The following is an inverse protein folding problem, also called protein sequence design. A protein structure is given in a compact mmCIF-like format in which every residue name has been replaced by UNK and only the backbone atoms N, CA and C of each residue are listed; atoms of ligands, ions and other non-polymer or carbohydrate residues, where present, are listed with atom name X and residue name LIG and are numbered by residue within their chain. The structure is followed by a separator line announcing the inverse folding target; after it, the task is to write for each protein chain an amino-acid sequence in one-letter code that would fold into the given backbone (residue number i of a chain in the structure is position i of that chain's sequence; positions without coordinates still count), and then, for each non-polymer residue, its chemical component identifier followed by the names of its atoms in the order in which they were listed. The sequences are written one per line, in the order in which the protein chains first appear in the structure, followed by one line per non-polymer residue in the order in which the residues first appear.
data_IF_834986272230
#
_entry.id   IF_834986272230
#
_cell.length_a   1.000
_cell.length_b   1.000
_cell.length_c   1.000
_cell.angle_alpha   90.00
_cell.angle_beta   90.00
_cell.angle_gamma   90.00
#
_symmetry.space_group_name_H-M   'P 1'
#
loop_
_entity.id
_entity.type
_entity.pdbx_description
1 polymer ?
#
# COMPACT_ATOMS: atom_id res chain seq x y z
N UNK A 1 5.16 -12.78 8.31
CA UNK A 1 4.54 -12.30 7.17
C UNK A 1 3.60 -11.17 7.32
N UNK A 2 2.32 -11.10 6.76
CA UNK A 2 1.33 -10.62 6.71
C UNK A 2 0.79 -10.18 8.44
N UNK A 3 0.64 -11.18 9.48
CA UNK A 3 0.58 -10.87 10.67
C UNK A 3 1.70 -10.01 11.57
N UNK A 4 3.20 -9.75 11.13
CA UNK A 4 4.17 -9.06 11.44
C UNK A 4 3.55 -7.68 10.87
N UNK A 5 3.45 -7.27 9.39
CA UNK A 5 3.05 -5.85 8.97
C UNK A 5 2.08 -5.31 9.66
N UNK A 6 1.19 -6.37 10.08
CA UNK A 6 -0.38 -5.59 10.98
C UNK A 6 -0.05 -5.39 12.03
N UNK A 7 0.63 -6.09 12.74
CA UNK A 7 1.58 -5.98 14.26
C UNK A 7 2.46 -4.62 14.45
N UNK A 8 3.18 -4.38 13.06
CA UNK A 8 3.99 -2.59 13.71
C UNK A 8 2.95 -1.41 13.19
N UNK A 9 1.98 -1.61 12.25
CA UNK A 9 0.69 -0.66 12.15
C UNK A 9 0.18 -0.37 13.81
N UNK A 10 0.38 -1.58 14.43
CA UNK A 10 -0.22 -1.32 15.89
C UNK A 10 0.37 -0.42 16.93
N UNK A 11 1.85 -0.46 16.91
CA UNK A 11 2.60 0.63 17.22
C UNK A 11 2.74 1.87 16.76
N UNK A 12 2.09 2.51 17.60
CA UNK A 12 1.84 3.95 17.55
C UNK A 12 3.30 4.76 17.28
N UNK A 13 3.61 6.32 16.88
CA UNK A 13 4.84 6.86 16.91
C UNK A 13 4.92 7.42 18.46
N UNK A 14 5.97 7.50 19.09
CA UNK A 14 6.45 8.34 20.41
C UNK A 14 6.68 9.85 19.90
N UNK A 15 6.42 10.34 20.57
CA UNK A 15 6.90 12.47 20.84
C UNK A 15 8.08 12.40 19.73
N UNK A 16 9.20 11.62 20.37
CA UNK A 16 10.00 11.66 19.75
C UNK A 16 10.27 11.31 18.83
N UNK A 17 9.73 10.42 18.52
CA UNK A 17 9.72 9.57 16.85
C UNK A 17 8.89 11.10 15.98
N UNK A 18 7.79 11.57 16.46
CA UNK A 18 7.32 12.10 15.64
C UNK A 18 8.49 13.69 15.17
N UNK A 19 8.96 13.96 16.47
CA UNK A 19 9.87 15.32 16.68
C UNK A 19 11.05 14.87 15.62
N UNK A 20 11.54 14.15 16.02
CA UNK A 20 12.40 13.33 15.02
C UNK A 20 12.17 13.62 13.51
N UNK A 21 10.98 13.14 13.14
CA UNK A 21 10.18 13.29 11.50
C UNK A 21 10.30 14.74 11.27
N UNK A 22 9.84 15.77 11.99
CA UNK A 22 9.57 17.38 11.88
C UNK A 22 11.25 17.66 11.51
N UNK A 23 12.11 17.40 12.49
CA UNK A 23 13.74 17.69 12.35
C UNK A 23 14.20 17.10 10.86
N UNK A 24 13.96 16.15 10.94
CA UNK A 24 14.44 15.44 9.98
C UNK A 24 14.12 16.19 8.30
N UNK A 25 12.24 16.32 8.16
CA UNK A 25 11.87 16.86 7.20
C UNK A 25 12.37 18.31 6.61
N UNK A 26 12.46 19.30 7.78
CA UNK A 26 13.06 20.49 8.03
C UNK A 26 14.22 20.92 7.58
N UNK A 27 14.99 20.01 7.86
CA UNK A 27 17.11 20.33 7.66
C UNK A 27 16.56 19.28 6.17
N UNK A 28 16.18 18.54 5.81
CA UNK A 28 16.04 17.78 4.41
C UNK A 28 14.99 18.52 2.90
N UNK A 29 13.82 19.28 3.72
CA UNK A 29 13.86 20.33 2.54
C UNK A 29 13.34 22.24 2.99
N UNK A 30 13.19 22.42 1.93
CA UNK A 30 12.75 24.30 2.38
C UNK A 30 11.35 24.66 3.04
N UNK A 31 11.77 25.23 4.55
CA UNK A 31 10.33 25.49 5.17
C UNK A 31 9.88 26.59 4.40
N UNK A 32 8.35 26.96 4.60
CA UNK A 32 7.49 27.78 4.07
C UNK A 32 8.22 29.38 4.94
N UNK A 33 8.26 30.30 3.75
CA UNK A 33 8.65 31.65 4.01
C UNK A 33 8.00 31.91 5.61
N UNK A 34 8.13 32.00 6.96
CA UNK A 34 7.72 33.01 7.86
C UNK A 34 6.99 32.26 8.66
N UNK A 35 7.51 30.57 8.94
CA UNK A 35 7.04 29.34 9.73
C UNK A 35 7.42 29.56 11.12
N UNK A 36 6.61 29.77 11.88
CA UNK A 36 7.64 29.51 13.16
C UNK A 36 7.47 27.54 13.47
N UNK A 37 9.18 27.93 13.93
CA UNK A 37 9.36 26.57 14.06
C UNK A 37 8.92 25.41 14.94
N UNK A 38 9.03 26.50 16.60
CA UNK A 38 8.28 26.41 17.48
C UNK A 38 6.32 25.21 17.26
N UNK A 39 6.20 25.92 16.60
CA UNK A 39 4.28 26.20 16.79
C UNK A 39 4.21 24.93 15.40
N UNK A 40 5.37 24.95 14.30
CA UNK A 40 5.15 23.84 13.53
C UNK A 40 5.27 22.60 13.63
N UNK A 41 6.47 22.58 14.56
CA UNK A 41 6.65 21.59 15.43
C UNK A 41 5.81 20.32 16.06
N UNK A 42 4.73 21.87 16.83
CA UNK A 42 3.90 21.37 17.60
C UNK A 42 2.59 21.21 16.64
N UNK A 43 2.18 21.63 15.91
CA UNK A 43 1.11 21.43 14.92
C UNK A 43 1.17 19.50 14.05
N UNK A 44 2.53 19.16 14.03
CA UNK A 44 3.20 18.14 13.48
C UNK A 44 3.10 17.26 14.40
N UNK A 45 3.33 17.27 16.13
CA UNK A 45 2.83 16.55 16.77
C UNK A 45 1.24 16.19 16.37
N UNK A 46 0.63 17.35 16.96
CA UNK A 46 -1.15 17.01 17.13
C UNK A 46 -1.30 16.18 15.72
N UNK A 47 -0.70 16.57 14.62
CA UNK A 47 -1.49 16.03 13.34
C UNK A 47 -1.06 14.45 13.11
N UNK A 48 -0.27 14.31 13.69
CA UNK A 48 0.50 12.80 13.54
C UNK A 48 0.61 12.01 14.60
N UNK A 49 -0.06 12.26 15.74
CA UNK A 49 -0.45 11.46 16.99
C UNK A 49 -1.19 10.52 16.25
N UNK A 50 -1.25 9.31 17.21
CA UNK A 50 -2.11 7.83 16.91
C UNK A 50 -1.31 7.32 15.11
N UNK A 51 -0.60 8.10 14.07
CA UNK A 51 0.18 7.32 13.51
C UNK A 51 1.15 6.27 13.79
N UNK A 52 0.98 5.09 13.10
CA UNK A 52 1.98 3.80 13.58
C UNK A 52 3.75 4.54 13.12
N UNK A 53 4.40 4.31 14.28
CA UNK A 53 5.94 4.61 14.34
C UNK A 53 6.39 3.84 12.56
N UNK A 54 6.06 3.05 12.16
CA UNK A 54 6.66 2.56 10.83
C UNK A 54 6.03 3.07 9.83
N UNK A 55 4.67 3.78 9.75
CA UNK A 55 4.41 4.14 8.45
C UNK A 55 5.07 5.80 8.68
N UNK A 56 5.04 6.59 9.56
CA UNK A 56 5.73 7.42 9.99
C UNK A 56 7.19 7.48 9.63
N UNK A 57 7.96 6.72 10.15
CA UNK A 57 9.27 6.33 9.26
C UNK A 57 9.38 6.41 7.64
N UNK A 58 8.43 5.41 7.16
CA UNK A 58 8.28 5.38 5.87
C UNK A 58 8.05 6.65 5.18
N UNK A 59 6.78 7.39 5.29
CA UNK A 59 6.22 8.17 4.71
C UNK A 59 7.17 9.65 5.09
N UNK A 60 8.18 9.45 6.09
CA UNK A 60 9.55 10.46 6.28
C UNK A 60 10.60 10.40 4.92
N UNK A 61 11.25 8.93 4.90
CA UNK A 61 12.16 8.56 3.89
C UNK A 61 11.36 9.04 2.58
N UNK A 62 10.07 8.43 1.87
CA UNK A 62 9.41 8.73 0.87
C UNK A 62 9.47 10.27 0.25
N UNK A 63 9.08 11.30 1.31
CA UNK A 63 9.21 12.49 1.22
C UNK A 63 10.42 13.04 0.98
N UNK A 64 11.41 12.81 1.87
CA UNK A 64 13.25 13.02 1.63
C UNK A 64 14.02 12.02 0.15
N UNK A 65 12.87 11.42 -0.38
CA UNK A 65 13.91 10.79 -1.27
C UNK A 65 12.57 11.25 -2.74
N UNK A 66 11.57 12.12 -2.56
CA UNK A 66 10.87 12.90 -3.64
C UNK A 66 9.94 11.61 -3.89
N UNK A 67 9.35 10.22 -3.40
CA UNK A 67 8.44 9.60 -3.96
C UNK A 67 7.29 9.55 -3.00
N UNK A 68 7.19 10.42 -2.21
CA UNK A 68 5.66 10.51 -1.77
C UNK A 68 5.11 10.97 -2.84
N UNK A 69 4.04 10.43 -3.50
CA UNK A 69 2.81 10.61 -4.34
C UNK A 69 2.55 11.53 -3.95
N UNK A 70 2.16 12.73 -4.16
CA UNK A 70 0.82 14.08 -3.66
C UNK A 70 1.79 15.10 -3.15
N UNK A 71 2.88 14.78 -2.30
CA UNK A 71 3.71 15.46 -1.23
C UNK A 71 4.55 16.47 -2.55
N UNK A 72 5.09 17.97 -2.18
CA UNK A 72 6.57 18.88 -3.02
C UNK A 72 7.71 18.14 -2.61
N UNK A 73 8.26 17.90 -3.49
CA UNK A 73 9.69 17.37 -3.51
C UNK A 73 11.21 18.34 -2.84
N UNK A 74 10.50 19.45 -2.44
CA UNK A 74 11.66 20.67 -2.62
C UNK A 74 10.58 21.65 -0.97
N UNK A 75 9.67 21.68 -1.25
CA UNK A 75 9.00 22.31 0.65
C UNK A 75 8.95 21.35 1.54
N UNK A 76 9.02 21.29 2.63
CA UNK A 76 8.27 20.82 3.37
C UNK A 76 6.55 20.62 3.63
N UNK A 77 6.38 19.38 3.86
CA UNK A 77 4.81 19.19 3.51
C UNK A 77 3.97 19.94 4.66
N UNK A 78 3.09 20.31 4.08
CA UNK A 78 2.23 20.80 5.38
C UNK A 78 1.55 19.53 6.12
N UNK A 79 1.63 20.05 8.02
CA UNK A 79 0.85 18.79 8.48
C UNK A 79 -0.54 18.15 7.85
N UNK A 80 -1.58 18.54 7.59
CA UNK A 80 -2.32 18.24 6.84
C UNK A 80 -1.87 17.06 6.07
N UNK A 81 -1.26 17.66 4.27
CA UNK A 81 -0.79 16.97 3.87
C UNK A 81 -0.02 15.23 3.71
N UNK A 82 0.99 16.09 5.17
CA UNK A 82 1.88 14.77 5.29
C UNK A 82 0.93 13.44 6.14
N UNK A 83 0.09 13.79 7.31
CA UNK A 83 -0.68 13.38 7.50
C UNK A 83 -1.83 12.22 6.38
N UNK A 84 -2.45 13.20 5.59
CA UNK A 84 -3.02 12.23 4.53
C UNK A 84 -2.47 11.01 3.61
N UNK A 85 -0.84 11.21 3.79
CA UNK A 85 -0.20 10.57 2.97
C UNK A 85 0.24 9.44 3.87
N UNK A 86 0.79 9.45 4.82
CA UNK A 86 0.51 8.59 6.31
C UNK A 86 -0.48 7.74 6.53
N UNK A 87 -1.92 8.38 6.25
CA UNK A 87 -3.60 7.79 6.40
C UNK A 87 -3.44 6.57 5.38
N UNK A 88 -2.99 7.44 3.98
CA UNK A 88 -3.16 6.91 3.18
C UNK A 88 -2.27 5.54 3.29
N UNK A 89 -0.95 5.48 3.23
CA UNK A 89 -0.28 4.25 3.11
C UNK A 89 -0.47 3.35 3.96
N UNK A 90 -0.88 3.87 5.35
CA UNK A 90 -1.26 2.83 6.62
C UNK A 90 -2.51 2.03 5.85
N UNK A 91 -3.95 2.70 5.16
CA UNK A 91 -4.65 2.35 4.76
C UNK A 91 -4.27 1.02 3.90
N UNK A 92 -3.41 1.10 2.66
CA UNK A 92 -2.75 1.12 1.35
C UNK A 92 -2.57 -0.81 2.22
N UNK A 93 -1.40 -0.50 3.52
CA UNK A 93 -1.06 -2.04 3.48
C UNK A 93 -2.14 -2.95 4.43
N UNK A 94 -3.07 -1.99 5.00
CA UNK A 94 -4.17 -2.72 5.71
C UNK A 94 -5.10 -3.40 4.62
N UNK A 95 -5.01 -2.66 3.36
CA UNK A 95 -6.29 -3.69 2.77
C UNK A 95 -5.54 -4.54 1.76
N UNK A 96 -3.82 -4.78 1.69
CA UNK A 96 -3.60 -5.69 1.20
C UNK A 96 -3.26 -6.94 1.72
N UNK A 97 -3.02 -6.85 3.19
CA UNK A 97 -2.77 -7.61 4.25
C UNK A 97 -4.15 -8.28 4.32
N UNK A 98 -5.63 -7.53 4.39
CA UNK A 98 -6.69 -8.26 4.15
C UNK A 98 -7.32 -9.00 3.18
N UNK A 99 -6.43 -8.86 1.77
CA UNK A 99 -6.59 -9.04 0.86
C UNK A 99 -5.77 -10.52 0.88
N UNK A 100 -4.54 -10.59 1.15
CA UNK A 100 -3.81 -11.81 1.07
C UNK A 100 -4.74 -12.42 2.51
N UNK A 101 -4.80 -12.60 3.16
CA UNK A 101 -5.59 -13.20 4.45
C UNK A 101 -7.01 -13.67 3.64
N UNK A 102 -7.51 -13.21 2.68
CA UNK A 102 -8.68 -13.30 2.13
C UNK A 102 -8.42 -14.64 1.68
N UNK A 103 -7.38 -14.53 0.91
CA UNK A 103 -7.10 -15.27 -0.15
C UNK A 103 -6.08 -16.71 -0.03
N UNK A 104 -5.73 -16.90 1.09
CA UNK A 104 -5.32 -17.55 2.16
C UNK A 104 -6.31 -18.52 2.59
N UNK A 105 -7.38 -17.80 3.49
CA UNK A 105 -8.41 -18.34 3.71
C UNK A 105 -9.45 -19.22 2.69
N UNK A 106 -9.13 -18.85 1.22
CA UNK A 106 -9.95 -19.46 0.26
C UNK A 106 -10.24 -20.66 0.24
N UNK A 107 -10.63 -21.57 0.27
CA UNK A 107 -10.92 -23.05 0.38
C UNK A 107 -10.55 -23.46 -1.54
N UNK A 108 -9.65 -24.03 -1.51
CA UNK A 108 -8.98 -24.67 -2.75
C UNK A 108 -10.40 -25.50 -3.72
N UNK A 109 -11.52 -24.99 -3.42
CA UNK A 109 -13.00 -25.41 -4.20
C UNK A 109 -13.13 -25.32 -5.62
N UNK A 110 -12.23 -24.64 -5.76
CA UNK A 110 -12.31 -23.72 -7.72
C UNK A 110 -10.95 -24.42 -8.57
N UNK A 111 -10.27 -25.04 -7.71
CA UNK A 111 -9.32 -25.59 -8.87
C UNK A 111 -9.87 -27.30 -9.28
N UNK A 112 -10.35 -28.10 -8.56
CA UNK A 112 -10.91 -29.44 -8.72
C UNK A 112 -11.98 -29.21 -9.52
N UNK A 113 -13.21 -27.75 -9.61
CA UNK A 113 -14.32 -27.93 -10.27
C UNK A 113 -14.04 -27.09 -11.71
N UNK A 114 -12.74 -26.88 -12.20
CA UNK A 114 -12.38 -25.64 -13.31
C UNK A 114 -11.35 -26.87 -14.28
N UNK A 115 -10.80 -27.81 -13.74
CA UNK A 115 -9.89 -29.25 -14.00
C UNK A 115 -11.00 -29.50 -14.86
N UNK A 116 -12.16 -29.93 -14.34
CA UNK A 116 -13.17 -31.40 -14.58
C UNK A 116 -13.60 -31.00 -15.16
N UNK A 117 -14.76 -29.47 -15.95
CA UNK A 117 -15.59 -28.89 -16.78
C UNK A 117 -14.77 -28.15 -17.98
N UNK A 118 -13.55 -27.69 -18.03
CA UNK A 118 -12.92 -27.75 -19.22
C UNK A 118 -12.30 -29.02 -20.34
N UNK A 119 -11.90 -29.87 -19.95
CA UNK A 119 -11.52 -30.57 -20.62
C UNK A 119 -11.98 -31.66 -21.48
N UNK A 120 -13.04 -32.58 -21.25
CA UNK A 120 -13.54 -33.28 -21.75
C UNK A 120 -14.44 -32.79 -23.02
N UNK A 121 -15.80 -32.03 -22.96
CA UNK A 121 -16.90 -31.69 -23.41
C UNK A 121 -16.42 -30.51 -24.74
N UNK A 122 -14.91 -29.85 -24.55
CA UNK A 122 -14.71 -28.79 -25.45
C UNK A 122 -13.90 -29.78 -26.12
N UNK A 123 -13.11 -31.10 -25.57
CA UNK A 123 -12.29 -31.60 -26.48
C UNK A 123 -12.38 -32.31 -27.56
N UNK A 124 -13.70 -33.07 -27.02
CA UNK A 124 -14.73 -34.29 -28.07
C UNK A 124 -15.16 -32.84 -29.00
N UNK A 125 -15.79 -31.80 -28.76
CA UNK A 125 -16.46 -31.17 -29.72
C UNK A 125 -15.17 -30.41 -30.38
N UNK A 126 -14.03 -30.19 -30.17
CA UNK A 126 -12.61 -29.68 -31.07
C UNK A 126 -12.39 -31.42 -32.11
N UNK A 127 -11.87 -32.45 -31.46
CA UNK A 127 -12.00 -33.98 -32.51
C UNK A 127 -13.30 -33.70 -33.23
N UNK A 128 -14.04 -33.89 -32.88
CA UNK A 128 -15.42 -34.14 -33.98
C UNK A 128 -15.26 -33.47 -34.76
N UNK A 129 -15.21 -31.82 -34.88
CA UNK A 129 -15.35 -30.85 -36.07
C UNK A 129 -14.04 -30.89 -36.78
N UNK A 130 -12.33 -31.16 -36.37
CA UNK A 130 -11.65 -31.81 -37.29
C UNK A 130 -11.48 -32.80 -38.26
N UNK A 131 -12.34 -33.66 -37.29
CA UNK A 131 -12.48 -35.40 -38.33
C UNK A 131 -13.49 -34.75 -39.73
N UNK A 132 -14.42 -33.89 -39.33
CA UNK A 132 -15.49 -33.35 -40.44
C UNK A 132 -14.85 -32.21 -41.67
N UNK A 133 -13.18 -31.64 -41.10
CA UNK A 133 -13.34 -31.06 -42.22
C UNK A 133 -12.28 -31.65 -42.70
N UNK A 134 -11.55 -33.23 -42.11
CA UNK A 134 -10.25 -33.38 -43.15
C UNK A 134 -11.56 -34.86 -44.07
N UNK A 135 -12.55 -35.27 -43.65
CA UNK A 135 -13.86 -35.92 -44.52
C UNK A 135 -14.55 -35.42 -45.65
N UNK A 136 -14.28 -33.91 -45.53
CA UNK A 136 -14.68 -32.98 -46.67
C UNK A 136 -13.76 -32.59 -47.51
N UNK A 137 -12.69 -32.67 -47.40
CA UNK A 137 -11.61 -32.15 -48.04
C UNK A 137 -10.85 -33.49 -49.02
N UNK A 138 -12.20 -34.13 -49.65
CA UNK A 138 -11.64 -35.53 -50.40
C UNK A 138 -12.36 -35.09 -51.36
#
# INVERSE_FOLDING_TARGET
MVHDALKKLEKKATEEEIQTAYLVLSSGLKSQLGSDEKSTSLAYFYALDGISSWVLQTATKDALKGKAEGLNTTFMPSTADFYHYCEKLENRIRTRASCILKDLQKPELESKKREKLVTSERLEAFQKELRKTFETAK
#
